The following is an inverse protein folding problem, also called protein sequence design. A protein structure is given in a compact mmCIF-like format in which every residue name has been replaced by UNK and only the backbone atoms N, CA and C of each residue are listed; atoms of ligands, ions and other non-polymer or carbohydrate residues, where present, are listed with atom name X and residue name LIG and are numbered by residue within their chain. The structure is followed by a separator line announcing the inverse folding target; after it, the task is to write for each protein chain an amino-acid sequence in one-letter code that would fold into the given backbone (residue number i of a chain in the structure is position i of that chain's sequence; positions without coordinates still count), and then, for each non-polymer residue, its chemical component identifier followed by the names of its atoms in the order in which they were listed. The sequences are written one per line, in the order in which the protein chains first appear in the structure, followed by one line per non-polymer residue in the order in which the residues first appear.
data_IF_423117671796
#
_entry.id   IF_423117671796
#
_cell.length_a   1.000
_cell.length_b   1.000
_cell.length_c   1.000
_cell.angle_alpha   90.00
_cell.angle_beta   90.00
_cell.angle_gamma   90.00
#
_symmetry.space_group_name_H-M   'P 1'
#
loop_
_entity.id
_entity.type
_entity.pdbx_description
1 polymer ?
#
# COMPACT_ATOMS: atom_id res chain seq x y z
N UNK A 1 13.32 33.90 -10.43
CA UNK A 1 14.11 32.33 -9.26
C UNK A 1 13.38 31.46 -8.70
N UNK A 2 12.83 30.71 -9.79
CA UNK A 2 11.47 29.85 -9.00
C UNK A 2 11.61 28.81 -8.30
N UNK A 3 11.70 28.81 -7.40
CA UNK A 3 11.78 27.24 -6.82
C UNK A 3 11.17 26.06 -7.35
N UNK A 4 12.02 25.71 -8.19
CA UNK A 4 10.74 24.29 -8.74
C UNK A 4 10.55 23.52 -7.68
N UNK A 5 8.99 24.03 -6.98
CA UNK A 5 8.48 22.64 -6.37
C UNK A 5 8.56 21.29 -6.86
N UNK A 6 9.53 20.56 -7.24
CA UNK A 6 9.36 19.05 -7.59
C UNK A 6 7.99 18.26 -7.37
N UNK A 7 7.07 17.76 -8.16
CA UNK A 7 6.43 16.78 -7.18
C UNK A 7 6.73 16.39 -6.28
N UNK A 8 6.52 16.08 -4.97
CA UNK A 8 6.25 14.91 -3.77
C UNK A 8 6.39 13.65 -4.56
N UNK A 9 6.97 12.76 -5.86
CA UNK A 9 6.46 11.27 -5.75
C UNK A 9 7.89 11.11 -5.39
N UNK A 10 7.35 10.26 -4.59
CA UNK A 10 8.62 9.62 -3.55
C UNK A 10 9.54 9.68 -3.11
N UNK A 11 9.34 10.89 -1.84
CA UNK A 11 9.78 11.08 -0.98
C UNK A 11 10.99 9.72 -0.60
N UNK A 12 11.77 9.38 -0.80
CA UNK A 12 12.38 8.18 -0.20
C UNK A 12 12.66 7.72 0.72
N UNK A 13 12.37 8.50 2.01
CA UNK A 13 12.09 8.65 3.65
C UNK A 13 10.49 8.03 3.84
N UNK A 14 9.78 8.48 3.20
CA UNK A 14 7.81 7.91 3.14
C UNK A 14 8.65 6.23 2.27
N UNK A 15 8.97 6.06 1.50
CA UNK A 15 9.27 4.56 0.42
C UNK A 15 10.04 3.37 1.20
N UNK A 16 10.87 3.91 2.48
CA UNK A 16 11.70 3.42 3.28
C UNK A 16 10.71 2.87 4.60
N UNK A 17 9.41 3.77 4.71
CA UNK A 17 8.68 3.59 5.89
C UNK A 17 8.10 2.36 5.34
N UNK A 18 7.47 2.60 3.88
CA UNK A 18 6.56 1.76 3.62
C UNK A 18 6.66 0.39 3.52
N UNK A 19 8.26 0.36 3.10
CA UNK A 19 8.77 -1.18 2.70
C UNK A 19 8.77 -1.47 3.85
N UNK A 20 9.29 -1.36 4.66
CA UNK A 20 9.42 -1.89 6.51
C UNK A 20 8.48 -2.07 7.04
N UNK A 21 7.18 -1.41 6.79
CA UNK A 21 5.36 -1.68 7.39
C UNK A 21 5.15 -2.46 6.29
N UNK A 22 5.52 -3.06 5.14
CA UNK A 22 5.01 -3.90 4.39
C UNK A 22 5.35 -4.87 4.62
N UNK A 23 6.67 -5.25 4.97
CA UNK A 23 7.26 -6.04 5.55
C UNK A 23 6.61 -7.58 6.93
N UNK A 24 5.73 -6.13 7.81
CA UNK A 24 5.70 -6.37 9.09
C UNK A 24 4.16 -7.27 8.60
N UNK A 25 3.42 -6.60 7.38
CA UNK A 25 2.13 -6.65 7.75
C UNK A 25 2.39 -8.33 6.51
N UNK A 26 3.21 -8.20 5.44
CA UNK A 26 3.47 -9.47 4.89
C UNK A 26 3.86 -10.95 6.15
N UNK A 27 4.34 -10.24 6.90
CA UNK A 27 4.90 -11.57 7.77
C UNK A 27 3.36 -11.84 9.21
N UNK A 28 2.44 -10.66 9.57
CA UNK A 28 1.42 -10.73 10.36
C UNK A 28 0.38 -11.84 9.37
N UNK A 29 0.09 -11.45 7.99
CA UNK A 29 -0.76 -12.23 7.20
C UNK A 29 -0.03 -13.84 6.97
N UNK A 30 1.05 -14.00 6.71
CA UNK A 30 1.79 -15.00 6.58
C UNK A 30 1.13 -15.81 8.04
N UNK A 31 1.83 -15.13 9.10
CA UNK A 31 1.12 -16.34 10.68
C UNK A 31 -0.16 -16.33 10.74
N UNK A 32 -0.86 -15.59 10.16
CA UNK A 32 -2.54 -15.43 9.70
C UNK A 32 -2.70 -16.95 9.17
N UNK A 33 -2.35 -17.22 7.58
CA UNK A 33 -2.35 -17.58 6.71
C UNK A 33 -2.00 -19.31 7.16
N UNK A 34 -0.90 -19.06 7.91
CA UNK A 34 -0.01 -20.34 8.66
C UNK A 34 -1.56 -21.65 9.47
N UNK A 35 -1.77 -20.64 10.29
CA UNK A 35 -2.95 -20.97 11.43
C UNK A 35 -4.12 -21.82 10.33
N UNK A 36 -4.79 -20.85 10.07
CA UNK A 36 -6.04 -21.31 8.76
C UNK A 36 -5.37 -22.24 8.36
N UNK A 37 -4.06 -22.34 7.36
CA UNK A 37 -3.91 -23.79 6.83
C UNK A 37 -3.38 -25.14 7.54
N UNK A 38 -2.80 -24.63 8.77
CA UNK A 38 -2.57 -25.45 9.52
C UNK A 38 -3.83 -26.17 10.19
N UNK A 39 -4.74 -25.20 10.85
CA UNK A 39 -6.32 -25.79 11.59
C UNK A 39 -7.02 -26.66 10.23
N UNK A 40 -7.24 -25.76 9.17
CA UNK A 40 -7.69 -26.52 8.03
C UNK A 40 -7.34 -27.54 7.22
N UNK A 41 -6.16 -27.87 7.54
CA UNK A 41 -5.52 -28.94 7.01
C UNK A 41 -5.48 -30.31 7.91
N UNK A 42 -5.89 -29.96 9.53
CA UNK A 42 -5.97 -30.92 10.21
C UNK A 42 -7.19 -31.70 10.05
N UNK A 43 -8.50 -30.50 9.81
CA UNK A 43 -9.58 -30.82 9.50
C UNK A 43 -9.60 -31.65 8.35
N UNK A 44 -9.61 -31.22 7.27
CA UNK A 44 -9.94 -32.03 6.68
C UNK A 44 -8.89 -33.42 5.98
N UNK A 45 -7.56 -33.63 7.04
CA UNK A 45 -7.32 -35.14 7.74
C UNK A 45 -8.32 -35.76 8.24
N UNK A 46 -9.18 -34.89 8.86
CA UNK A 46 -9.84 -35.94 9.76
C UNK A 46 -11.55 -36.36 9.04
N UNK A 47 -11.63 -36.12 7.93
CA UNK A 47 -12.55 -35.36 7.34
C UNK A 47 -12.87 -36.16 6.20
N UNK A 48 -11.32 -36.15 5.12
CA UNK A 48 -11.92 -35.96 3.57
C UNK A 48 -11.05 -37.37 3.14
N UNK A 49 -11.18 -38.07 2.74
CA UNK A 49 -10.43 -39.18 2.34
C UNK A 49 -9.64 -39.19 1.00
N UNK A 50 -9.76 -38.05 0.17
CA UNK A 50 -9.30 -37.71 -0.91
C UNK A 50 -8.09 -36.74 -0.32
N UNK A 51 -7.85 -36.05 0.78
CA UNK A 51 -6.84 -35.39 1.04
C UNK A 51 -5.88 -35.93 2.30
N UNK A 52 -6.36 -37.14 2.87
CA UNK A 52 -5.74 -37.93 3.86
C UNK A 52 -4.81 -39.13 2.58
N UNK A 53 -5.37 -39.39 1.43
CA UNK A 53 -4.56 -40.22 0.38
C UNK A 53 -3.84 -39.67 -0.02
N UNK A 54 -3.41 -38.18 -0.24
CA UNK A 54 -3.15 -36.95 -1.06
C UNK A 54 -1.05 -37.16 -0.70
N UNK A 55 -0.61 -36.75 -1.84
CA UNK A 55 0.53 -36.69 -1.23
C UNK A 55 1.23 -35.52 -1.23
N UNK A 56 2.73 -35.84 -0.14
CA UNK A 56 3.03 -34.31 0.30
C UNK A 56 3.31 -33.30 0.09
N UNK A 57 3.33 -33.42 -1.72
CA UNK A 57 3.41 -32.10 -2.74
C UNK A 57 2.04 -30.94 -2.29
N UNK A 58 0.85 -32.15 -2.77
CA UNK A 58 -0.62 -31.37 -2.58
C UNK A 58 -0.98 -30.53 -1.64
N UNK A 59 -0.26 -31.42 -0.30
CA UNK A 59 -0.54 -30.53 1.15
C UNK A 59 0.40 -29.71 1.35
N UNK A 60 1.90 -29.42 0.77
CA UNK A 60 2.58 -28.38 0.91
C UNK A 60 2.05 -27.11 0.27
N UNK A 61 1.56 -27.60 -0.97
CA UNK A 61 0.89 -26.61 -1.84
C UNK A 61 -0.46 -25.49 -1.36
N UNK A 62 -1.13 -26.82 -0.62
CA UNK A 62 -2.16 -26.08 0.33
C UNK A 62 -2.16 -25.36 1.36
N UNK A 63 -0.90 -25.58 1.76
CA UNK A 63 -0.20 -24.10 2.95
C UNK A 63 0.11 -22.94 2.78
N UNK A 64 1.20 -23.65 1.16
CA UNK A 64 1.95 -22.53 0.49
C UNK A 64 0.52 -21.25 0.45
N UNK A 65 -0.52 -21.99 -0.48
CA UNK A 65 -1.98 -21.35 -1.03
C UNK A 65 -2.39 -20.20 0.08
N UNK A 66 -2.51 -21.08 1.46
CA UNK A 66 -3.05 -19.94 2.49
C UNK A 66 -2.20 -19.22 2.83
N UNK A 67 -1.07 -19.34 3.01
CA UNK A 67 0.33 -18.41 3.71
C UNK A 67 0.19 -17.43 2.44
N UNK A 68 0.80 -17.84 0.96
CA UNK A 68 0.88 -16.73 0.45
C UNK A 68 -0.50 -15.42 0.05
N UNK A 69 -1.25 -15.92 0.17
CA UNK A 69 -2.85 -15.56 -0.15
C UNK A 69 -2.93 -14.68 1.21
N UNK A 70 -3.25 -15.07 2.06
CA UNK A 70 -2.78 -14.01 3.43
C UNK A 70 -1.91 -13.20 3.57
N UNK A 71 -0.89 -13.50 3.56
CA UNK A 71 0.01 -12.60 2.99
C UNK A 71 -0.08 -11.08 2.09
N UNK A 72 -0.33 -11.59 0.98
CA UNK A 72 -0.78 -10.91 -0.25
C UNK A 72 -2.10 -9.54 0.47
N UNK A 73 -3.38 -10.66 0.78
CA UNK A 73 -4.27 -9.61 0.89
C UNK A 73 -4.10 -8.49 2.35
N UNK A 74 -3.55 -8.79 3.24
CA UNK A 74 -3.39 -8.33 3.94
C UNK A 74 -2.33 -7.09 4.29
N UNK A 75 -1.07 -7.18 3.39
CA UNK A 75 -0.53 -6.30 2.06
C UNK A 75 -1.57 -5.37 1.49
N UNK A 76 -1.79 -5.68 0.58
CA UNK A 76 -2.77 -4.55 0.25
C UNK A 76 -3.36 -4.26 0.63
N UNK A 77 -4.35 -4.37 1.77
CA UNK A 77 -5.31 -3.73 2.34
C UNK A 77 -4.50 -2.25 3.17
N UNK A 78 -3.57 -2.81 3.50
CA UNK A 78 -2.50 -1.83 4.43
C UNK A 78 -1.91 -0.80 3.23
N UNK A 79 -2.01 -1.12 1.78
CA UNK A 79 -1.09 -0.30 1.11
C UNK A 79 -2.14 1.07 1.02
N UNK A 80 -3.74 0.23 0.56
CA UNK A 80 -4.66 1.08 0.18
C UNK A 80 -4.83 1.98 1.47
N UNK A 81 -5.08 1.71 2.57
CA UNK A 81 -5.10 2.34 3.93
C UNK A 81 -3.87 3.62 3.72
N UNK A 82 -2.54 2.90 3.46
CA UNK A 82 -1.78 4.21 3.23
C UNK A 82 -1.83 5.39 2.01
N UNK A 83 -1.81 4.60 0.93
CA UNK A 83 -2.37 5.45 -0.12
C UNK A 83 -3.52 6.37 0.23
N UNK A 84 -4.35 6.01 0.86
CA UNK A 84 -5.47 7.19 1.71
C UNK A 84 -5.13 8.20 2.34
N UNK A 85 -4.14 7.49 3.45
CA UNK A 85 -3.69 8.49 4.29
C UNK A 85 -3.04 9.62 3.45
N UNK A 86 -2.24 9.49 2.62
CA UNK A 86 -1.18 10.20 1.36
C UNK A 86 -2.18 11.21 1.23
N UNK A 87 -2.68 10.92 0.22
CA UNK A 87 -3.87 12.24 -0.02
C UNK A 87 -4.40 12.90 0.66
N UNK A 88 -5.07 12.38 2.25
CA UNK A 88 -5.56 13.19 2.90
C UNK A 88 -4.81 14.10 3.54
N UNK A 89 -3.30 13.62 3.74
CA UNK A 89 -2.06 14.40 4.21
C UNK A 89 -1.82 15.57 3.50
N UNK A 90 -1.64 15.32 1.83
CA UNK A 90 -1.90 15.70 1.07
C UNK A 90 -2.81 16.84 0.32
N UNK A 91 -3.39 16.60 0.50
CA UNK A 91 -4.69 17.80 0.60
C UNK A 91 -4.91 18.27 1.66
N UNK A 92 -4.40 17.94 3.11
CA UNK A 92 -4.53 18.98 4.05
C UNK A 92 -3.52 20.32 3.94
N UNK A 93 -1.89 19.50 3.74
CA UNK A 93 -1.02 20.28 3.14
C UNK A 93 -1.38 21.35 2.12
N UNK A 94 -1.99 20.85 1.57
CA UNK A 94 -2.53 22.14 -0.19
C UNK A 94 -3.49 22.72 0.94
N UNK A 95 -4.49 23.00 1.68
CA UNK A 95 -5.42 23.97 2.25
C UNK A 95 -4.57 24.59 2.64
N UNK A 96 -3.40 24.20 3.72
CA UNK A 96 -2.73 25.09 4.59
C UNK A 96 -1.90 26.34 3.89
N UNK A 97 -1.46 26.01 2.88
CA UNK A 97 -1.00 26.61 1.87
C UNK A 97 -1.73 27.67 1.14
N UNK A 98 -2.40 27.01 0.78
CA UNK A 98 -3.37 28.06 0.21
C UNK A 98 -4.54 29.18 1.29
N UNK A 99 -4.66 28.48 2.29
CA UNK A 99 -5.41 29.49 3.57
C UNK A 99 -3.54 30.44 4.21
N UNK A 100 -2.23 30.20 3.93
CA UNK A 100 -1.34 31.32 4.49
C UNK A 100 -0.93 31.95 3.23
N UNK A 101 -1.44 31.48 2.26
CA UNK A 101 -1.55 32.73 0.79
C UNK A 101 -2.60 33.86 0.36
N UNK A 102 -3.28 33.12 0.76
CA UNK A 102 -4.54 33.86 1.10
C UNK A 102 -4.06 35.00 2.10
N UNK A 103 -3.82 34.56 3.75
CA UNK A 103 -3.15 35.54 4.36
C UNK A 103 -2.61 36.85 4.19
N UNK A 104 -1.71 36.22 3.28
CA UNK A 104 -0.78 37.08 2.86
C UNK A 104 -1.31 38.14 1.34
N UNK A 105 -1.98 38.04 1.05
CA UNK A 105 -3.30 38.77 0.48
C UNK A 105 -2.21 38.85 -1.20
N UNK A 106 -1.58 36.97 -1.38
CA UNK A 106 -1.43 36.98 -2.48
C UNK A 106 -2.29 36.41 -3.06
N UNK A 107 -3.38 36.21 -3.97
CA UNK A 107 -4.04 35.75 -4.96
C UNK A 107 -3.21 34.67 -5.44
N UNK A 108 -2.87 33.72 -5.20
CA UNK A 108 -2.68 32.42 -6.66
C UNK A 108 -4.25 32.11 -6.94
N UNK A 109 -4.46 32.90 -8.29
CA UNK A 109 -5.66 32.39 -9.59
C UNK A 109 -5.56 30.99 -9.24
N UNK A 110 -6.27 30.03 -9.62
CA UNK A 110 -6.17 28.85 -9.26
C UNK A 110 -6.13 27.95 -10.60
N UNK A 111 -5.34 28.61 -11.83
CA UNK A 111 -4.94 28.40 -12.93
C UNK A 111 -3.59 28.50 -12.72
N UNK A 112 -2.72 29.13 -11.99
CA UNK A 112 -1.75 29.02 -12.05
C UNK A 112 -0.92 27.92 -11.05
N UNK A 113 -1.89 27.93 -9.94
CA UNK A 113 -1.89 26.19 -9.32
C UNK A 113 -2.10 25.19 -9.80
N UNK A 114 -2.64 24.93 -10.93
CA UNK A 114 -2.81 23.91 -11.67
C UNK A 114 -1.85 23.82 -13.05
N UNK A 115 -1.67 25.13 -13.51
CA UNK A 115 -0.17 24.82 -14.40
C UNK A 115 1.06 24.65 -14.01
N UNK A 116 1.36 24.83 -12.59
CA UNK A 116 2.64 24.51 -11.88
C UNK A 116 2.72 22.86 -11.41
N UNK A 117 1.78 22.11 -11.66
CA UNK A 117 1.63 20.65 -11.39
C UNK A 117 1.62 20.04 -12.96
N UNK A 118 0.95 20.64 -13.99
CA UNK A 118 0.95 19.62 -15.17
C UNK A 118 2.36 19.75 -15.43
N UNK A 119 3.29 18.63 -16.03
CA UNK A 119 3.98 18.69 -16.91
C UNK A 119 4.05 19.04 -17.69
N UNK A 120 4.75 20.36 -18.55
CA UNK A 120 5.15 20.57 -19.81
C UNK A 120 5.82 19.55 -20.42
N UNK A 121 5.48 18.85 -21.66
CA UNK A 121 5.58 18.27 -22.29
C UNK A 121 6.75 18.77 -23.01
N UNK A 122 8.18 18.04 -22.81
CA UNK A 122 9.38 18.45 -23.76
C UNK A 122 9.56 18.69 -24.74
N UNK A 123 9.45 19.83 -25.03
CA UNK A 123 9.59 20.52 -26.37
C UNK A 123 10.79 20.06 -27.00
N UNK A 124 11.81 19.48 -27.37
CA UNK A 124 13.79 19.26 -28.24
C UNK A 124 12.89 19.46 -29.56
#
# INVERSE_FOLDING_TARGET
MGNQVQPVHYDSSTVNQLSKDLVKYIVLGGLKGAAIGISTAFLLRRYSTLYRTSRIQVRTFYHIAWISYCAYFTADGHLITFQKKYFDDELKRRKTLLDEAAEKGVFLEEEDVVRSTIPQPNRS
#
